data_IF_647286456392
#
_entry.id   IF_647286456392
#
_cell.length_a   1.000
_cell.length_b   1.000
_cell.length_c   1.000
_cell.angle_alpha   90.00
_cell.angle_beta   90.00
_cell.angle_gamma   90.00
#
_symmetry.space_group_name_H-M   'P 1'
#
loop_
_entity.id
_entity.type
_entity.pdbx_description
1 polymer ?
#
# COMPACT_ATOMS: atom_id res chain seq x y z
N UNK A 1 -24.48 -45.09 -51.22
CA UNK A 1 -23.97 -45.75 -51.38
C UNK A 1 -24.48 -47.33 -51.62
N UNK A 2 -23.23 -47.53 -52.52
CA UNK A 2 -24.00 -49.38 -53.42
C UNK A 2 -22.56 -50.33 -53.17
N UNK A 3 -23.25 -50.89 -52.79
CA UNK A 3 -21.76 -52.53 -52.62
C UNK A 3 -22.07 -52.91 -54.07
N UNK A 4 -21.12 -53.34 -54.73
CA UNK A 4 -20.40 -54.00 -55.10
C UNK A 4 -20.26 -55.59 -54.86
N UNK A 5 -20.71 -56.74 -55.39
CA UNK A 5 -20.27 -58.09 -55.51
C UNK A 5 -18.87 -59.08 -55.46
N UNK A 6 -18.21 -58.30 -54.58
CA UNK A 6 -17.13 -58.34 -54.56
C UNK A 6 -16.00 -57.49 -53.85
N UNK A 7 -16.81 -57.09 -52.34
CA UNK A 7 -16.69 -56.34 -51.00
C UNK A 7 -16.04 -55.42 -51.74
N UNK A 8 -15.65 -54.42 -52.44
CA UNK A 8 -14.49 -53.36 -52.88
C UNK A 8 -15.40 -52.36 -52.74
N UNK A 9 -14.91 -51.03 -52.22
CA UNK A 9 -15.54 -49.71 -51.98
C UNK A 9 -14.91 -48.93 -52.69
N UNK A 10 -15.86 -48.32 -53.89
CA UNK A 10 -15.62 -47.11 -54.84
C UNK A 10 -16.02 -45.80 -54.49
N UNK A 11 -15.08 -45.06 -54.80
CA UNK A 11 -14.83 -43.99 -54.43
C UNK A 11 -15.19 -42.91 -55.63
N UNK A 12 -16.40 -42.10 -55.60
CA UNK A 12 -16.83 -41.14 -56.71
C UNK A 12 -15.58 -40.37 -56.72
N UNK A 13 -15.64 -39.98 -57.87
CA UNK A 13 -14.86 -38.62 -58.32
C UNK A 13 -15.63 -37.65 -57.99
N UNK A 14 -14.95 -35.96 -57.05
CA UNK A 14 -15.65 -35.10 -57.08
C UNK A 14 -14.89 -34.12 -58.17
N UNK A 15 -15.64 -33.34 -58.81
CA UNK A 15 -15.17 -32.52 -60.06
C UNK A 15 -13.98 -31.25 -59.86
N UNK A 16 -13.22 -31.44 -60.53
CA UNK A 16 -12.33 -30.01 -60.01
C UNK A 16 -12.96 -28.92 -60.56
N UNK A 17 -12.52 -27.70 -59.87
CA UNK A 17 -12.22 -26.09 -60.85
C UNK A 17 -12.94 -25.39 -59.11
N UNK A 18 -12.19 -24.28 -58.59
CA UNK A 18 -11.43 -23.22 -59.40
C UNK A 18 -10.20 -22.42 -58.51
N UNK A 19 -9.37 -22.64 -58.92
CA UNK A 19 -8.90 -20.79 -58.00
C UNK A 19 -8.34 -20.46 -56.96
N UNK A 20 -7.01 -20.61 -56.34
CA UNK A 20 -6.03 -19.80 -56.10
C UNK A 20 -6.61 -18.62 -55.55
N UNK A 21 -6.34 -18.09 -54.05
CA UNK A 21 -6.40 -16.94 -53.32
C UNK A 21 -4.99 -17.24 -52.22
N UNK A 22 -4.12 -16.54 -52.21
CA UNK A 22 -3.08 -16.42 -51.83
C UNK A 22 -3.17 -15.26 -50.75
N UNK A 23 -4.14 -15.94 -49.25
CA UNK A 23 -4.19 -14.74 -47.91
C UNK A 23 -2.57 -14.59 -47.34
N UNK A 24 -1.98 -14.07 -47.76
CA UNK A 24 -1.15 -12.91 -46.85
C UNK A 24 -1.14 -13.25 -45.54
N UNK A 25 -0.57 -14.41 -44.80
CA UNK A 25 -0.69 -13.78 -43.17
C UNK A 25 0.13 -12.90 -42.93
N UNK A 26 -0.36 -11.67 -42.66
CA UNK A 26 0.17 -10.58 -41.70
C UNK A 26 -0.10 -10.80 -40.28
N UNK A 27 1.25 -11.38 -40.46
CA UNK A 27 1.69 -11.70 -38.66
C UNK A 27 0.98 -10.43 -38.12
N UNK A 28 0.66 -10.49 -36.87
CA UNK A 28 0.02 -9.46 -35.89
C UNK A 28 1.14 -9.97 -34.65
N UNK A 29 2.23 -8.92 -34.80
CA UNK A 29 3.18 -8.85 -33.75
C UNK A 29 2.29 -8.55 -32.24
N UNK A 30 1.71 -9.25 -31.73
CA UNK A 30 0.93 -9.27 -30.63
C UNK A 30 2.43 -9.03 -29.40
N UNK A 31 2.74 -7.67 -29.25
CA UNK A 31 3.60 -7.42 -27.87
C UNK A 31 2.99 -8.78 -26.76
N UNK A 32 4.40 -9.50 -26.31
CA UNK A 32 4.14 -10.55 -25.18
C UNK A 32 3.36 -10.12 -24.21
N UNK A 33 2.54 -10.63 -23.96
CA UNK A 33 1.72 -10.77 -22.61
C UNK A 33 2.38 -10.38 -21.39
N UNK A 34 3.53 -11.36 -21.11
CA UNK A 34 4.49 -11.23 -20.13
C UNK A 34 5.12 -10.19 -19.94
N UNK A 35 5.75 -9.03 -20.70
CA UNK A 35 5.91 -7.45 -20.12
C UNK A 35 4.78 -7.15 -19.64
N UNK A 36 3.77 -7.08 -19.98
CA UNK A 36 2.60 -6.20 -19.63
C UNK A 36 2.10 -6.39 -17.92
N UNK A 37 2.06 -8.17 -17.38
CA UNK A 37 1.48 -8.44 -16.09
C UNK A 37 2.84 -7.82 -15.43
N UNK A 38 4.02 -7.80 -15.67
CA UNK A 38 5.16 -7.28 -15.03
C UNK A 38 5.02 -5.82 -14.82
N UNK A 39 4.64 -5.11 -15.44
CA UNK A 39 4.48 -3.67 -14.95
C UNK A 39 3.23 -3.27 -14.24
N UNK A 40 2.19 -4.43 -14.02
CA UNK A 40 1.03 -4.31 -12.70
C UNK A 40 1.46 -4.99 -11.48
N UNK A 41 2.12 -6.04 -11.62
CA UNK A 41 2.78 -6.27 -10.61
C UNK A 41 3.47 -5.20 -9.93
N UNK A 42 4.56 -4.79 -10.81
CA UNK A 42 5.80 -3.71 -10.26
C UNK A 42 5.33 -2.43 -9.64
N UNK A 43 3.80 -1.82 -9.55
CA UNK A 43 3.56 -0.58 -9.12
C UNK A 43 2.89 -1.19 -7.36
N UNK A 44 1.82 -2.42 -7.55
CA UNK A 44 1.35 -3.44 -6.74
C UNK A 44 2.50 -3.66 -5.62
N UNK A 45 3.76 -4.09 -5.74
CA UNK A 45 5.04 -4.22 -5.34
C UNK A 45 5.58 -2.74 -4.59
N UNK A 46 5.71 -2.24 -5.26
CA UNK A 46 6.07 -1.03 -5.18
C UNK A 46 5.54 -0.07 -3.76
N UNK A 47 4.16 0.11 -3.89
CA UNK A 47 3.26 0.10 -3.33
C UNK A 47 3.12 -0.93 -1.66
N UNK A 48 2.96 -1.77 -1.52
CA UNK A 48 3.61 -2.76 -1.07
C UNK A 48 4.75 -2.57 -0.11
N UNK A 49 6.29 -1.85 -1.06
CA UNK A 49 7.35 -1.72 -0.06
C UNK A 49 7.35 -0.78 0.25
N UNK A 50 6.44 0.68 0.02
CA UNK A 50 6.35 1.95 0.71
C UNK A 50 5.52 1.90 1.46
N UNK A 51 4.38 1.15 2.12
CA UNK A 51 4.13 0.93 3.60
C UNK A 51 4.79 0.27 4.40
N UNK A 52 6.06 -0.61 4.02
CA UNK A 52 6.49 -1.27 5.03
C UNK A 52 7.68 -0.11 5.83
N UNK A 53 8.04 1.00 5.56
CA UNK A 53 8.74 1.85 6.54
C UNK A 53 7.73 2.50 7.30
N UNK A 54 6.11 3.08 6.97
CA UNK A 54 5.15 3.46 8.12
C UNK A 54 5.34 2.31 8.75
N UNK A 55 4.65 1.00 8.37
CA UNK A 55 4.34 0.18 9.28
C UNK A 55 5.05 -0.21 10.22
N UNK A 56 6.79 -0.15 10.59
CA UNK A 56 7.97 -0.45 11.08
C UNK A 56 7.91 1.18 11.97
N UNK A 57 7.51 2.18 11.36
CA UNK A 57 7.82 3.38 12.30
C UNK A 57 6.82 4.06 13.32
N UNK A 58 5.23 3.34 12.80
CA UNK A 58 4.38 3.42 13.48
C UNK A 58 4.22 2.26 15.15
N UNK A 59 4.73 1.13 14.51
CA UNK A 59 5.12 0.19 15.97
C UNK A 59 6.37 0.45 16.58
N UNK A 60 7.36 1.19 16.30
CA UNK A 60 8.64 1.56 17.09
C UNK A 60 7.89 2.99 17.54
N UNK A 61 6.78 4.14 17.41
CA UNK A 61 6.78 4.95 18.07
C UNK A 61 5.74 4.11 19.06
N UNK A 62 4.76 3.72 18.94
CA UNK A 62 4.07 3.09 19.80
C UNK A 62 4.94 1.99 20.91
N UNK A 63 5.54 0.82 20.49
CA UNK A 63 6.73 0.44 21.71
C UNK A 63 7.37 1.52 22.17
N UNK A 64 7.97 2.73 21.49
CA UNK A 64 8.76 3.40 22.67
C UNK A 64 7.89 4.08 23.66
N UNK A 65 6.63 4.66 23.28
CA UNK A 65 5.69 5.10 23.82
C UNK A 65 5.27 4.27 24.99
N UNK A 66 4.56 2.65 25.01
CA UNK A 66 4.50 1.73 25.95
C UNK A 66 5.40 0.96 26.63
N UNK A 67 6.80 1.29 26.56
CA UNK A 67 7.66 0.83 27.46
C UNK A 67 8.04 1.41 28.56
N UNK A 68 7.81 3.12 28.63
CA UNK A 68 7.95 3.49 29.25
C UNK A 68 6.58 4.39 30.50
N UNK A 69 5.59 4.62 29.11
CA UNK A 69 4.84 5.21 30.55
C UNK A 69 3.58 3.77 31.75
N UNK A 70 4.49 2.60 31.85
CA UNK A 70 3.75 1.79 32.20
C UNK A 70 4.88 0.99 33.62
N UNK A 71 6.22 1.46 32.95
CA UNK A 71 7.43 0.83 33.49
C UNK A 71 8.36 1.35 35.06
N UNK A 72 7.70 2.54 35.31
CA UNK A 72 8.21 3.39 36.17
C UNK A 72 7.04 2.80 37.89
N UNK A 73 7.55 2.80 38.82
CA UNK A 73 7.13 1.86 40.30
C UNK A 73 6.77 3.09 40.83
N UNK A 74 6.86 4.47 40.51
CA UNK A 74 6.62 5.81 40.58
C UNK A 74 5.63 5.71 39.39
N UNK A 75 4.22 5.99 39.43
CA UNK A 75 3.27 6.14 38.76
C UNK A 75 3.87 7.15 38.02
N UNK A 76 2.71 7.64 36.74
CA UNK A 76 2.96 8.85 36.18
C UNK A 76 2.80 10.21 37.33
N UNK A 77 3.57 10.91 38.03
CA UNK A 77 3.17 11.87 39.08
C UNK A 77 2.20 12.60 38.47
N UNK A 78 1.57 12.91 39.06
CA UNK A 78 -0.26 13.33 38.48
C UNK A 78 -0.25 14.61 38.28
N UNK A 79 0.99 15.26 37.48
CA UNK A 79 0.92 16.56 37.61
C UNK A 79 1.12 16.99 35.94
N UNK A 80 0.88 15.82 34.86
CA UNK A 80 0.63 16.48 33.30
C UNK A 80 -0.94 17.50 33.59
N UNK A 81 -0.93 18.86 33.45
CA UNK A 81 -1.65 19.69 33.19
C UNK A 81 -2.35 19.50 31.73
N UNK A 82 -2.71 18.38 31.63
CA UNK A 82 -3.20 17.90 30.11
C UNK A 82 -4.99 18.49 30.33
N UNK A 83 -5.22 19.01 29.33
CA UNK A 83 -6.58 19.18 28.92
C UNK A 83 -7.06 17.81 28.22
N UNK A 84 -8.68 17.73 28.81
CA UNK A 84 -9.49 17.32 28.50
C UNK A 84 -9.22 16.71 26.90
N UNK A 85 -9.18 17.99 26.32
CA UNK A 85 -8.94 18.09 24.81
C UNK A 85 -8.20 17.12 23.95
N UNK A 86 -7.01 17.79 25.24
CA UNK A 86 -5.42 16.99 24.55
C UNK A 86 -5.04 15.12 25.32
N UNK A 87 -5.79 14.99 25.88
CA UNK A 87 -6.02 13.45 26.23
C UNK A 87 -6.97 12.93 25.31
N UNK A 88 -7.97 13.30 24.45
CA UNK A 88 -8.91 12.45 23.67
C UNK A 88 -7.67 13.04 22.26
N UNK A 89 -7.16 13.46 22.02
CA UNK A 89 -6.38 13.89 20.94
C UNK A 89 -5.17 12.31 20.87
N UNK A 90 -4.51 12.38 22.25
CA UNK A 90 -3.36 11.41 22.18
C UNK A 90 -4.23 9.86 22.33
N UNK A 91 -5.39 9.70 23.07
CA UNK A 91 -6.36 8.46 22.67
C UNK A 91 -6.77 8.52 21.22
N UNK A 92 -7.28 9.32 20.34
CA UNK A 92 -8.00 9.10 19.12
C UNK A 92 -6.36 9.09 18.12
N UNK A 93 -4.73 9.73 18.46
CA UNK A 93 -3.67 9.36 17.78
C UNK A 93 -3.77 8.02 17.84
N UNK A 94 -3.46 7.11 18.97
CA UNK A 94 -3.14 5.42 18.49
C UNK A 94 -4.07 4.59 17.71
N UNK A 95 -5.20 5.10 17.90
CA UNK A 95 -6.15 3.90 17.67
C UNK A 95 -6.39 4.77 15.72
N UNK A 96 -6.22 5.36 15.64
CA UNK A 96 -6.28 6.43 14.19
C UNK A 96 -5.42 6.52 13.11
N UNK A 97 -3.67 6.46 13.86
CA UNK A 97 -2.71 5.68 13.51
C UNK A 97 -3.06 4.09 13.09
N UNK A 98 -3.14 2.88 14.06
CA UNK A 98 -3.43 1.88 13.77
C UNK A 98 -4.17 1.45 12.94
N UNK A 99 -5.54 1.83 12.71
CA UNK A 99 -6.38 1.55 11.73
C UNK A 99 -6.27 2.33 10.24
N UNK A 100 -5.61 3.39 10.35
CA UNK A 100 -4.99 3.99 8.82
C UNK A 100 -4.00 2.76 8.43
N UNK A 101 -2.95 2.97 9.04
CA UNK A 101 -1.83 1.78 8.61
C UNK A 101 -2.58 0.21 8.57
N UNK A 102 -3.27 -0.55 9.09
CA UNK A 102 -3.65 -1.75 9.41
C UNK A 102 -4.78 -1.98 8.12
N UNK A 103 -5.63 -0.18 7.81
CA UNK A 103 -6.81 -0.56 6.70
C UNK A 103 -5.51 -0.44 5.62
N UNK A 104 -4.60 0.26 5.36
CA UNK A 104 -3.75 -0.11 4.00
C UNK A 104 -3.25 -1.01 3.33
N UNK A 105 -2.45 -1.91 5.11
CA UNK A 105 -2.10 -3.01 4.70
C UNK A 105 -2.78 -4.07 4.17
N UNK A 106 -4.13 -3.67 4.80
CA UNK A 106 -5.09 -4.83 4.12
C UNK A 106 -5.57 -4.77 2.90
N UNK A 107 -5.75 -3.43 2.18
CA UNK A 107 -6.51 -3.23 1.13
C UNK A 107 -4.88 -3.65 0.10
N UNK A 108 -3.85 -3.04 0.21
CA UNK A 108 -2.48 -3.36 -0.25
C UNK A 108 -2.74 -5.47 -0.61
N UNK A 109 -2.87 -6.15 0.60
CA UNK A 109 -2.30 -7.69 0.59
C UNK A 109 -3.86 -8.34 -0.35
N UNK A 110 -4.71 -7.47 -0.09
CA UNK A 110 -6.45 -7.88 -1.04
C UNK A 110 -6.36 -7.40 -2.20
N UNK A 111 -5.43 -7.32 -2.76
CA UNK A 111 -5.47 -6.90 -3.89
C UNK A 111 -5.35 -8.06 -5.28
N UNK A 112 -5.94 -8.75 -5.98
CA UNK A 112 -6.52 -9.86 -6.33
C UNK A 112 -6.76 -9.75 -7.83
N UNK A 113 -6.97 -10.10 -8.73
CA UNK A 113 -6.94 -9.37 -10.05
C UNK A 113 -8.12 -9.91 -10.79
N UNK A 114 -9.43 -9.09 -10.84
CA UNK A 114 -9.11 -7.76 -11.67
C UNK A 114 -9.56 -7.54 -10.70
N UNK A 115 -8.47 -6.01 -10.63
CA UNK A 115 -8.76 -5.10 -9.62
C UNK A 115 -9.12 -3.63 -10.13
N UNK A 116 -10.07 -3.29 -9.65
CA UNK A 116 -10.98 -1.17 -9.78
C UNK A 116 -9.53 -0.46 -9.02
N UNK A 117 -8.51 -0.19 -9.83
CA UNK A 117 -7.54 1.14 -9.18
C UNK A 117 -8.25 2.02 -9.02
N UNK A 118 -8.93 2.34 -9.51
CA UNK A 118 -9.65 3.85 -9.00
C UNK A 118 -10.29 3.67 -7.57
N UNK A 119 -10.71 2.69 -7.27
CA UNK A 119 -11.82 2.80 -6.18
C UNK A 119 -10.79 2.08 -5.03
N UNK A 120 -9.68 1.51 -5.25
CA UNK A 120 -8.42 1.07 -4.17
C UNK A 120 -7.46 2.41 -4.33
N UNK A 121 -7.28 2.72 -5.22
CA UNK A 121 -6.37 4.17 -5.33
C UNK A 121 -7.34 5.25 -4.12
N UNK A 122 -8.40 5.39 -4.54
CA UNK A 122 -9.65 6.77 -3.59
C UNK A 122 -9.41 5.79 -2.01
N UNK A 123 -9.63 4.50 -1.74
CA UNK A 123 -9.62 4.33 -0.51
C UNK A 123 -8.31 4.04 0.08
N UNK A 124 -7.17 4.16 -0.34
CA UNK A 124 -5.81 4.15 -0.18
C UNK A 124 -5.41 5.59 0.21
N UNK A 125 -6.12 6.62 -0.39
CA UNK A 125 -6.00 7.79 -0.19
C UNK A 125 -6.22 8.59 1.06
N UNK A 126 -7.46 8.15 1.16
CA UNK A 126 -8.64 8.09 2.12
C UNK A 126 -7.86 7.89 3.46
N UNK A 127 -7.25 6.69 3.51
CA UNK A 127 -6.42 6.13 5.08
C UNK A 127 -5.43 6.78 5.24
N UNK A 128 -4.96 7.07 3.87
CA UNK A 128 -3.21 8.22 3.99
C UNK A 128 -3.59 9.39 4.80
N UNK A 129 -4.96 9.88 4.51
CA UNK A 129 -4.97 11.44 4.69
C UNK A 129 -4.36 11.78 6.09
N UNK A 130 -5.36 11.21 7.09
CA UNK A 130 -5.14 10.78 8.71
C UNK A 130 -3.56 11.19 8.56
N UNK A 131 -2.65 10.15 8.40
CA UNK A 131 -1.31 10.27 8.31
C UNK A 131 -0.59 11.46 8.42
N UNK A 132 -1.02 12.28 7.56
CA UNK A 132 -0.39 13.78 6.84
C UNK A 132 -0.74 14.78 7.85
N UNK A 133 -2.41 14.80 8.08
CA UNK A 133 -2.96 16.15 8.64
C UNK A 133 -3.32 16.21 10.17
N UNK A 134 -3.21 14.58 10.91
CA UNK A 134 -3.72 15.14 11.82
C UNK A 134 -2.78 14.41 13.08
N UNK A 135 -1.42 14.52 13.23
CA UNK A 135 -0.74 14.01 13.90
C UNK A 135 0.47 14.75 14.45
N UNK A 136 0.29 15.83 13.86
CA UNK A 136 1.05 17.55 13.91
C UNK A 136 0.98 17.71 15.63
N UNK A 137 0.18 17.94 16.14
CA UNK A 137 -1.17 18.07 17.76
C UNK A 137 -0.58 17.30 18.60
N UNK A 138 -1.05 15.69 18.55
CA UNK A 138 -0.90 15.00 19.17
C UNK A 138 0.82 14.58 19.83
N UNK A 139 1.96 14.87 18.15
CA UNK A 139 3.10 14.64 18.69
C UNK A 139 3.86 15.43 19.37
N UNK A 140 2.95 16.85 19.01
CA UNK A 140 3.88 18.03 19.88
C UNK A 140 2.95 17.53 21.43
N UNK A 141 2.48 17.25 22.04
CA UNK A 141 1.96 16.45 23.36
C UNK A 141 2.53 16.07 23.72
N UNK A 142 3.01 14.46 22.77
CA UNK A 142 4.06 13.95 23.05
C UNK A 142 5.39 14.01 23.53
N UNK A 143 5.83 15.39 22.42
CA UNK A 143 7.19 16.12 22.96
C UNK A 143 6.97 17.31 24.01
N UNK A 144 5.92 17.54 24.37
CA UNK A 144 6.03 18.58 25.45
C UNK A 144 5.86 17.58 27.17
N UNK A 145 5.10 16.61 27.13
CA UNK A 145 4.86 16.13 27.97
C UNK A 145 5.23 14.54 28.30
N UNK A 146 5.80 13.67 27.31
CA UNK A 146 6.53 12.45 27.47
C UNK A 146 7.82 12.45 27.74
N UNK A 147 8.53 13.53 26.57
CA UNK A 147 9.99 13.83 27.23
C UNK A 147 10.80 14.20 28.21
N UNK A 148 9.90 15.14 28.54
CA UNK A 148 10.04 15.61 30.43
C UNK A 148 10.11 14.51 31.32
N UNK A 149 8.86 13.54 31.11
CA UNK A 149 8.79 13.04 31.85
C UNK A 149 9.14 11.53 32.21
N UNK A 150 9.97 11.31 30.91
CA UNK A 150 11.04 9.84 30.89
C UNK A 150 12.40 10.29 30.80
N UNK A 151 12.56 11.80 31.54
CA UNK A 151 13.88 11.88 32.03
C UNK A 151 14.14 12.44 33.47
N UNK A 152 13.65 11.89 34.47
CA UNK A 152 13.27 12.01 36.16
C UNK A 152 14.79 11.67 36.64
N UNK A 153 15.37 10.56 35.79
CA UNK A 153 16.90 10.14 36.73
C UNK A 153 18.00 11.01 36.53
N UNK A 154 18.81 11.17 37.44
CA UNK A 154 20.48 11.45 37.45
C UNK A 154 20.70 12.18 36.57
N UNK A 155 21.21 11.59 35.13
CA UNK A 155 21.09 12.45 34.38
C UNK A 155 19.84 13.25 32.89
N UNK A 156 19.30 13.22 33.74
CA UNK A 156 17.89 13.67 32.81
C UNK A 156 17.82 14.85 32.15
N UNK A 157 18.86 15.68 31.71
CA UNK A 157 18.85 16.78 30.81
C UNK A 157 19.85 16.24 29.65
N UNK A 158 20.62 14.55 29.49
CA UNK A 158 20.75 14.33 28.26
C UNK A 158 19.89 13.05 28.03
N UNK A 159 19.14 12.64 28.56
CA UNK A 159 17.66 12.05 28.18
C UNK A 159 16.67 12.42 27.55
N UNK A 160 16.81 13.50 27.84
CA UNK A 160 15.76 14.60 27.72
C UNK A 160 16.21 14.69 26.20
N UNK A 161 17.01 15.31 25.50
CA UNK A 161 17.56 15.26 24.65
C UNK A 161 17.84 14.52 23.37
N UNK A 162 18.25 13.50 24.08
CA UNK A 162 18.37 12.28 23.25
C UNK A 162 16.80 11.64 22.68
N UNK A 163 15.72 12.00 23.78
CA UNK A 163 13.95 11.93 23.20
C UNK A 163 13.68 12.93 22.36
N UNK A 164 14.12 14.14 22.36
CA UNK A 164 13.74 14.68 21.17
C UNK A 164 14.45 14.87 20.16
N UNK A 165 15.75 14.46 20.30
CA UNK A 165 16.73 14.31 18.61
C UNK A 165 15.74 13.41 18.25
N UNK A 166 15.89 12.03 18.96
CA UNK A 166 14.65 10.72 18.28
C UNK A 166 12.94 11.35 17.78
N UNK A 167 12.72 11.81 18.61
CA UNK A 167 11.55 11.96 17.77
C UNK A 167 11.27 12.84 16.85
N UNK A 168 12.23 13.65 16.63
CA UNK A 168 12.53 14.81 15.46
C UNK A 168 13.04 13.70 14.11
N UNK A 169 13.88 12.87 14.39
CA UNK A 169 14.37 12.09 13.54
C UNK A 169 13.35 10.96 13.30
N UNK A 170 12.22 10.39 14.06
CA UNK A 170 11.09 9.54 13.86
C UNK A 170 9.97 10.77 12.97
N UNK A 171 10.02 11.47 13.23
CA UNK A 171 9.02 12.64 12.60
C UNK A 171 9.13 12.67 11.17
N UNK A 172 10.53 13.42 11.04
CA UNK A 172 11.30 12.96 9.48
C UNK A 172 11.32 12.34 9.02
N UNK A 173 11.33 11.06 9.16
CA UNK A 173 11.51 9.32 8.58
C UNK A 173 9.92 9.26 8.01
N UNK A 174 9.17 9.05 9.12
CA UNK A 174 7.88 9.08 8.89
C UNK A 174 7.07 10.04 7.65
N UNK A 175 7.91 11.24 7.53
CA UNK A 175 6.96 12.24 6.67
C UNK A 175 7.68 11.88 5.47
N UNK A 176 8.96 11.33 5.29
CA UNK A 176 9.09 10.95 4.16
C UNK A 176 8.90 9.30 3.81
N UNK A 177 8.64 8.69 4.98
CA UNK A 177 7.46 7.34 4.29
C UNK A 177 6.40 7.78 3.83
N UNK A 178 5.83 8.59 4.09
CA UNK A 178 4.58 8.85 3.45
C UNK A 178 4.71 9.23 2.67
N UNK A 179 5.43 10.29 2.03
CA UNK A 179 5.61 11.12 0.83
C UNK A 179 5.93 10.29 -0.08
N UNK A 180 6.93 9.06 0.30
CA UNK A 180 7.38 7.86 -1.04
C UNK A 180 5.90 7.10 -1.13
N UNK A 181 5.38 7.08 -0.35
CA UNK A 181 4.26 6.25 -0.10
C UNK A 181 2.85 6.78 -1.48
N UNK A 182 2.86 8.21 -0.81
CA UNK A 182 1.45 9.14 -1.34
C UNK A 182 2.10 9.26 -3.16
N UNK A 183 3.25 9.54 -3.59
CA UNK A 183 3.85 9.19 -4.79
C UNK A 183 3.95 8.22 -4.97
N UNK A 184 3.94 6.37 -4.79
CA UNK A 184 3.76 5.24 -5.05
C UNK A 184 2.35 4.99 -5.44
N UNK A 185 1.36 5.63 -5.03
CA UNK A 185 0.01 5.85 -4.80
C UNK A 185 -0.36 6.28 -6.60
N UNK A 186 -0.05 7.87 -6.50
CA UNK A 186 0.05 8.24 -7.59
C UNK A 186 0.22 8.09 -8.47
N UNK A 187 1.40 6.80 -9.42
CA UNK A 187 1.99 6.32 -10.12
C UNK A 187 0.53 4.95 -10.19
N UNK A 188 0.39 4.52 -9.01
CA UNK A 188 -0.21 3.51 -8.94
C UNK A 188 -1.58 3.90 -9.82
N UNK A 189 -2.48 4.93 -9.30
CA UNK A 189 -3.71 5.23 -9.90
C UNK A 189 -3.37 5.80 -11.54
N UNK A 190 -2.72 6.75 -12.26
CA UNK A 190 -2.47 6.73 -13.71
C UNK A 190 -2.04 5.27 -14.34
N UNK A 191 -1.85 4.46 -13.93
CA UNK A 191 -2.18 2.69 -14.35
C UNK A 191 -3.32 2.83 -15.32
N UNK A 192 -3.42 2.62 -16.40
CA UNK A 192 -4.85 2.69 -16.93
C UNK A 192 -5.52 1.04 -16.77
N UNK A 193 -6.77 1.36 -17.00
CA UNK A 193 -7.45 -0.20 -16.45
C UNK A 193 -7.36 -1.28 -17.73
N UNK A 194 -7.37 -2.44 -17.03
CA UNK A 194 -7.71 -3.31 -18.41
C UNK A 194 -8.60 -3.42 -19.47
N UNK A 195 -9.04 -2.38 -19.08
CA UNK A 195 -10.93 -2.58 -19.64
C UNK A 195 -10.28 -0.78 -20.97
N UNK A 196 -9.34 -1.43 -21.82
CA UNK A 196 -9.54 -0.05 -23.40
C UNK A 196 -8.58 -0.46 -24.14
N UNK A 197 -8.03 -1.41 -24.36
CA UNK A 197 -7.21 -2.15 -26.16
C UNK A 197 -7.88 -3.05 -26.40
N UNK A 198 -8.59 -3.91 -25.89
CA UNK A 198 -9.82 -5.18 -26.37
C UNK A 198 -10.64 -4.69 -27.13
N UNK A 199 -11.08 -3.73 -27.40
CA UNK A 199 -12.08 -3.01 -27.82
C UNK A 199 -12.00 -2.04 -29.20
N UNK A 200 -10.56 -1.81 -29.31
CA UNK A 200 -10.58 -1.01 -30.56
C UNK A 200 -9.51 -1.73 -32.24
N UNK A 201 -10.07 -2.96 -32.14
CA UNK A 201 -10.03 -3.84 -33.73
C UNK A 201 -11.20 -4.90 -33.28
#
# INVERSE_FOLDING_TARGET
MLLGPDGSLFLSPLPAGESLVLAHSTSGYSAPRRSRDADFDKFEIELAEHILPILKLSRLLLKKLSKRGLSGEEGIESYTELSSKQLTSLLEFGSKLHISVTGIARTIRGLIPPVNYERVGRSLRSMAKPLNTKFEVPLAIISSCFVPMLATDVDGFSVQNYYREWMVTWSTQFGVAIGNFNDGLRLYERHPPYIERSRLW
#
